data_IF_561721129533
#
_entry.id   IF_561721129533
#
_cell.length_a   1.000
_cell.length_b   1.000
_cell.length_c   1.000
_cell.angle_alpha   90.00
_cell.angle_beta   90.00
_cell.angle_gamma   90.00
#
_symmetry.space_group_name_H-M   'P 1'
#
loop_
_entity.id
_entity.type
_entity.pdbx_description
1 polymer ?
#
# COMPACT_ATOMS: atom_id res chain seq x y z
N UNK A 1 -12.94 -10.83 -14.35
CA UNK A 1 -12.02 -10.49 -14.12
C UNK A 1 -11.11 -10.95 -13.01
N UNK A 2 -9.76 -11.45 -12.66
CA UNK A 2 -9.23 -11.64 -11.48
C UNK A 2 -8.89 -10.41 -10.69
N UNK A 3 -9.13 -10.96 -9.00
CA UNK A 3 -8.72 -9.82 -8.24
C UNK A 3 -7.14 -9.21 -8.35
N UNK A 4 -6.87 -8.32 -8.14
CA UNK A 4 -5.89 -7.37 -7.46
C UNK A 4 -5.23 -7.83 -6.60
N UNK A 5 -4.17 -8.83 -6.31
CA UNK A 5 -3.13 -9.26 -5.35
C UNK A 5 -2.74 -7.99 -4.49
N UNK A 6 -3.14 -7.79 -3.25
CA UNK A 6 -3.11 -6.77 -2.54
C UNK A 6 -1.76 -7.11 -1.39
N UNK A 7 -0.77 -6.55 -1.20
CA UNK A 7 -0.13 -6.60 0.08
C UNK A 7 -0.64 -5.25 0.86
N UNK A 8 0.19 -5.49 2.45
CA UNK A 8 -0.09 -3.68 3.11
C UNK A 8 1.04 -3.55 3.91
N UNK A 9 1.40 -2.45 4.31
CA UNK A 9 2.73 -2.01 4.91
C UNK A 9 2.65 -1.43 5.53
N UNK A 10 2.19 -1.79 7.51
CA UNK A 10 2.08 -0.85 8.36
C UNK A 10 0.77 -1.36 8.63
N UNK A 11 -0.53 -0.77 9.64
CA UNK A 11 -1.70 -0.62 9.57
C UNK A 11 -2.07 -2.53 10.39
N UNK A 12 -1.30 -3.11 11.21
CA UNK A 12 -1.87 -4.41 11.67
C UNK A 12 -2.68 -3.90 12.70
N UNK A 13 -2.80 -4.74 13.23
CA UNK A 13 -3.73 -4.86 15.04
C UNK A 13 -3.77 -3.69 15.75
N UNK A 14 -5.13 -3.16 16.04
CA UNK A 14 -4.82 -1.84 16.74
C UNK A 14 -5.13 -0.63 15.68
N UNK A 15 -4.44 -0.58 14.35
CA UNK A 15 -4.28 0.33 13.61
C UNK A 15 -5.60 0.45 12.81
N UNK A 16 -6.70 1.87 13.31
CA UNK A 16 -7.84 1.94 12.49
C UNK A 16 -7.39 2.63 10.46
N UNK A 17 -6.42 3.28 10.71
CA UNK A 17 -6.20 3.52 9.54
C UNK A 17 -5.53 1.62 8.63
N UNK A 18 -5.45 1.16 9.17
CA UNK A 18 -4.92 -0.32 8.07
C UNK A 18 -6.58 -0.69 8.37
N UNK A 19 -7.37 -0.70 9.05
CA UNK A 19 -8.84 -1.14 8.72
C UNK A 19 -9.52 -0.38 7.39
N UNK A 20 -9.31 1.25 7.92
CA UNK A 20 -10.01 1.93 6.69
C UNK A 20 -9.76 1.36 5.11
N UNK A 21 -8.52 0.99 5.52
CA UNK A 21 -7.79 0.82 3.98
C UNK A 21 -8.04 -0.62 3.67
N UNK A 22 -7.94 -1.62 4.19
CA UNK A 22 -9.23 -2.68 3.94
C UNK A 22 -10.12 -2.95 3.64
N UNK A 23 -11.21 -2.00 4.57
CA UNK A 23 -12.72 -1.83 4.06
C UNK A 23 -12.32 -1.15 2.54
N UNK A 24 -12.17 -0.23 2.22
CA UNK A 24 -12.02 0.52 1.05
C UNK A 24 -11.41 -0.68 -0.19
N UNK A 25 -10.30 -1.69 0.29
CA UNK A 25 -9.79 -2.46 -0.94
C UNK A 25 -11.19 -3.19 -1.08
N UNK A 26 -12.11 -4.11 0.07
CA UNK A 26 -12.53 -5.08 0.20
C UNK A 26 -14.13 -4.59 -0.66
N UNK A 27 -14.60 -3.31 -0.72
CA UNK A 27 -15.97 -2.80 -0.94
C UNK A 27 -16.50 -2.48 -2.28
N UNK A 28 -15.15 -3.02 -3.35
CA UNK A 28 -15.69 -3.23 -4.88
C UNK A 28 -15.55 -4.51 -5.31
N UNK A 29 -15.13 -5.61 -4.15
CA UNK A 29 -14.76 -7.06 -4.53
C UNK A 29 -13.61 -7.17 -5.77
N UNK A 30 -12.69 -5.73 -5.74
CA UNK A 30 -11.70 -5.77 -6.32
C UNK A 30 -10.60 -6.23 -6.18
N UNK A 31 -10.15 -6.21 -5.06
CA UNK A 31 -8.71 -6.60 -4.18
C UNK A 31 -8.92 -7.97 -3.61
N UNK A 32 -7.49 -8.49 -3.01
CA UNK A 32 -7.23 -9.31 -1.88
C UNK A 32 -6.39 -9.23 -1.34
N UNK A 33 -6.04 -8.96 0.14
CA UNK A 33 -5.06 -9.13 0.48
C UNK A 33 -4.51 -10.51 1.07
N UNK A 34 -3.17 -10.22 0.46
CA UNK A 34 -2.19 -11.97 0.72
C UNK A 34 -1.27 -11.74 1.13
N UNK A 35 -0.68 -10.48 1.31
CA UNK A 35 0.65 -10.46 2.21
C UNK A 35 0.86 -8.95 2.93
N UNK A 36 1.74 -9.13 4.43
CA UNK A 36 1.70 -7.83 4.68
C UNK A 36 3.00 -7.58 5.55
N UNK A 37 3.44 -6.75 5.62
CA UNK A 37 5.04 -6.55 6.76
C UNK A 37 3.60 -5.72 7.78
N UNK A 38 2.89 -6.12 8.54
CA UNK A 38 1.98 -5.27 9.96
C UNK A 38 2.77 -4.72 10.45
N UNK A 39 3.81 -5.05 11.00
CA UNK A 39 4.63 -4.64 12.03
C UNK A 39 6.13 -4.91 11.94
N UNK A 40 6.77 -4.31 12.22
CA UNK A 40 8.66 -4.93 12.47
C UNK A 40 8.34 -5.52 13.73
N UNK A 41 7.54 -5.74 14.40
CA UNK A 41 7.79 -6.76 15.85
C UNK A 41 7.33 -8.13 15.08
N UNK A 42 8.23 -9.28 14.61
CA UNK A 42 7.88 -10.30 14.50
C UNK A 42 6.50 -11.19 14.97
N UNK A 43 6.34 -10.87 16.24
CA UNK A 43 5.34 -11.67 17.37
C UNK A 43 4.13 -11.03 16.65
N UNK A 44 4.00 -9.56 16.53
CA UNK A 44 2.50 -8.48 16.02
C UNK A 44 2.82 -8.63 15.04
N UNK A 45 3.41 -9.04 14.25
CA UNK A 45 3.00 -8.82 12.37
C UNK A 45 2.83 -10.10 12.37
N UNK A 46 2.93 -11.55 12.89
CA UNK A 46 2.33 -13.19 12.64
C UNK A 46 0.91 -12.79 13.55
N UNK A 47 0.68 -12.12 14.86
CA UNK A 47 -0.65 -12.59 15.25
C UNK A 47 -1.37 -11.45 14.33
N UNK A 48 -1.19 -9.92 13.97
CA UNK A 48 -1.62 -9.12 12.77
C UNK A 48 -2.38 -10.07 11.49
N UNK A 49 -1.03 -11.06 10.84
CA UNK A 49 -1.71 -11.73 9.96
C UNK A 49 -2.73 -12.62 9.69
N UNK A 50 -2.30 -13.33 11.11
CA UNK A 50 -3.54 -14.58 11.63
C UNK A 50 -4.67 -13.79 11.48
N UNK A 51 -5.07 -12.80 11.91
CA UNK A 51 -6.45 -12.03 12.12
C UNK A 51 -6.94 -11.42 11.23
N UNK A 52 -5.83 -10.82 10.09
CA UNK A 52 -6.92 -11.01 8.80
C UNK A 52 -6.98 -11.97 7.91
N UNK A 53 -6.33 -13.28 8.07
CA UNK A 53 -6.27 -14.69 7.37
C UNK A 53 -5.33 -14.52 6.13
N UNK A 54 -4.33 -13.46 6.58
CA UNK A 54 -2.86 -13.81 5.89
C UNK A 54 -1.97 -15.28 5.95
N UNK A 55 -1.60 -15.43 4.76
CA UNK A 55 -0.48 -16.79 4.93
C UNK A 55 0.43 -16.69 5.48
N UNK A 56 0.78 -17.27 6.16
CA UNK A 56 2.11 -17.32 7.39
C UNK A 56 2.87 -17.04 7.08
N UNK A 57 3.39 -17.53 5.25
CA UNK A 57 4.47 -17.81 4.65
C UNK A 57 4.37 -16.32 4.03
N UNK A 58 3.27 -15.51 4.07
CA UNK A 58 3.10 -14.03 3.11
C UNK A 58 3.33 -13.30 4.15
N UNK A 59 3.22 -13.10 5.84
CA UNK A 59 3.80 -12.77 6.78
C UNK A 59 5.17 -12.27 7.07
N UNK A 60 5.49 -10.70 7.05
CA UNK A 60 6.80 -10.43 7.17
C UNK A 60 6.51 -9.28 7.99
N UNK A 61 7.91 -9.18 9.00
CA UNK A 61 8.46 -8.15 10.11
C UNK A 61 9.35 -7.04 9.25
N UNK A 62 9.49 -7.44 7.74
CA UNK A 62 10.27 -6.07 7.27
C UNK A 62 9.41 -6.18 5.77
N UNK A 63 9.51 -4.78 5.48
CA UNK A 63 8.94 -4.45 4.20
C UNK A 63 9.87 -4.50 2.92
N UNK A 64 11.12 -4.18 2.96
CA UNK A 64 12.65 -4.57 2.87
C UNK A 64 12.01 -6.18 1.80
N UNK A 65 12.25 -7.17 3.19
CA UNK A 65 12.34 -8.58 2.64
C UNK A 65 10.73 -9.08 1.70
N UNK A 66 9.63 -8.64 2.42
CA UNK A 66 8.43 -8.37 1.60
C UNK A 66 8.81 -7.94 0.04
N UNK A 67 9.29 -6.84 -0.23
CA UNK A 67 9.15 -6.34 -1.54
C UNK A 67 10.22 -7.18 -2.53
N UNK A 68 11.41 -7.51 -1.77
CA UNK A 68 12.62 -8.75 -2.52
C UNK A 68 11.22 -10.01 -2.94
N UNK A 69 10.66 -10.54 -2.03
CA UNK A 69 10.18 -12.06 -2.08
C UNK A 69 9.03 -11.71 -2.95
N UNK A 70 8.20 -11.12 -2.84
CA UNK A 70 6.86 -10.64 -3.66
C UNK A 70 6.78 -10.33 -5.05
N UNK A 71 8.19 -9.64 -4.98
CA UNK A 71 8.33 -9.38 -6.41
C UNK A 71 9.09 -10.08 -7.42
N UNK A 72 9.41 -11.44 -7.11
CA UNK A 72 10.14 -12.79 -7.55
C UNK A 72 9.26 -13.66 -7.66
N UNK A 73 7.89 -13.40 -7.00
CA UNK A 73 6.77 -14.53 -7.33
C UNK A 73 6.36 -14.27 -8.40
N UNK A 74 6.37 -15.20 -8.87
CA UNK A 74 4.71 -15.67 -9.70
C UNK A 74 3.56 -15.38 -9.67
N UNK A 75 3.18 -15.66 -8.13
CA UNK A 75 2.10 -15.48 -7.46
C UNK A 75 1.91 -14.37 -6.09
N UNK A 76 3.05 -13.55 -7.05
CA UNK A 76 3.41 -12.24 -6.13
C UNK A 76 2.14 -11.53 -5.64
N UNK A 77 1.81 -10.26 -4.94
CA UNK A 77 1.50 -8.94 -4.96
C UNK A 77 1.35 -8.48 -6.23
N UNK A 78 0.28 -7.56 -7.09
CA UNK A 78 0.07 -6.92 -8.12
C UNK A 78 0.45 -5.64 -7.18
N UNK A 79 -0.07 -4.99 -6.75
CA UNK A 79 0.18 -3.67 -5.56
C UNK A 79 0.08 -3.82 -4.08
N UNK A 80 0.74 -3.01 -3.57
CA UNK A 80 0.97 -2.46 -2.30
C UNK A 80 0.01 -1.26 -1.44
N UNK A 81 -0.40 -1.74 -0.45
CA UNK A 81 -0.81 -0.42 0.43
C UNK A 81 0.21 -0.06 1.49
N UNK A 82 0.53 0.98 1.51
CA UNK A 82 1.54 2.18 2.68
C UNK A 82 0.64 2.75 3.63
N UNK A 83 0.24 2.05 4.79
CA UNK A 83 -0.35 2.47 5.69
C UNK A 83 0.62 2.94 6.79
N UNK A 84 2.32 3.42 6.84
CA UNK A 84 2.85 3.52 8.13
C UNK A 84 3.00 5.40 8.88
N UNK A 85 3.91 5.24 9.36
CA UNK A 85 3.94 6.66 10.03
C UNK A 85 4.40 7.14 8.40
N UNK A 86 4.34 8.76 7.75
CA UNK A 86 4.90 9.54 6.63
C UNK A 86 6.00 9.91 6.47
N UNK A 87 6.73 9.53 7.66
CA UNK A 87 8.54 9.37 7.42
C UNK A 87 9.13 8.16 7.03
N UNK A 88 8.13 7.36 6.65
CA UNK A 88 8.76 5.79 6.34
C UNK A 88 8.35 5.41 4.72
N UNK A 89 7.40 6.17 4.24
CA UNK A 89 6.32 6.66 2.78
C UNK A 89 7.72 6.60 1.73
N UNK A 90 8.57 7.35 1.50
CA UNK A 90 9.19 7.57 0.50
C UNK A 90 10.06 6.13 0.52
N UNK A 91 11.00 5.76 1.62
CA UNK A 91 11.67 4.32 1.80
C UNK A 91 10.63 2.99 1.12
N UNK A 92 9.64 2.85 1.60
CA UNK A 92 9.06 1.32 1.70
C UNK A 92 8.57 1.98 0.37
N UNK A 93 7.91 3.17 -0.41
CA UNK A 93 7.38 3.01 -1.29
C UNK A 93 8.27 2.61 -2.64
N UNK A 94 10.06 3.36 -2.48
CA UNK A 94 11.17 2.74 -3.49
C UNK A 94 10.92 1.47 -3.75
N UNK A 95 10.82 1.09 -2.31
CA UNK A 95 11.71 -0.56 -2.23
C UNK A 95 10.39 -1.16 -3.56
N UNK A 96 9.27 -0.97 -3.14
CA UNK A 96 8.46 -1.76 -4.48
C UNK A 96 7.88 -1.58 -5.78
N UNK A 97 8.31 -0.40 -5.73
CA UNK A 97 8.48 0.00 -6.79
C UNK A 97 9.23 -0.22 -7.59
N UNK A 98 10.38 -0.53 -7.15
CA UNK A 98 12.12 -0.98 -7.61
C UNK A 98 11.57 -2.33 -7.93
N UNK A 99 10.71 -3.45 -6.95
CA UNK A 99 10.52 -4.66 -7.37
C UNK A 99 9.12 -5.16 -8.05
N UNK A 100 9.09 -3.71 -8.82
CA UNK A 100 7.94 -3.54 -10.17
C UNK A 100 6.21 -4.09 -9.50
N UNK A 101 6.22 -3.49 -8.17
CA UNK A 101 5.16 -3.68 -7.52
C UNK A 101 4.43 -2.16 -7.52
N UNK A 102 3.33 -2.24 -7.78
CA UNK A 102 2.01 -0.37 -7.70
C UNK A 102 2.06 -0.30 -6.18
N UNK A 103 1.94 0.88 -5.85
CA UNK A 103 1.86 1.51 -4.80
C UNK A 103 0.76 2.64 -4.34
N UNK A 104 -0.23 2.64 -3.56
CA UNK A 104 -0.68 3.05 -2.89
C UNK A 104 -0.81 3.65 -1.76
N UNK A 105 -0.45 4.83 -1.30
CA UNK A 105 -0.17 5.60 -0.35
C UNK A 105 -0.84 6.51 0.46
N UNK A 106 -0.56 6.07 1.66
CA UNK A 106 -1.74 7.38 2.46
C UNK A 106 -1.01 8.78 2.18
N UNK A 107 -1.37 9.53 2.70
CA UNK A 107 -1.34 10.60 3.05
C UNK A 107 -1.05 11.07 4.35
N UNK A 108 0.21 11.89 5.15
CA UNK A 108 0.76 12.78 3.42
C UNK A 108 1.72 12.01 2.36
N UNK A 109 2.43 12.37 1.23
CA UNK A 109 2.79 11.92 0.53
C UNK A 109 4.50 11.15 1.38
N UNK A 110 4.69 12.72 1.79
CA UNK A 110 6.14 12.42 2.55
C UNK A 110 6.38 12.77 3.64
N UNK A 111 7.45 13.34 4.53
CA UNK A 111 7.27 14.28 5.08
C UNK A 111 8.46 15.49 4.75
N UNK A 112 9.29 15.27 3.26
CA UNK A 112 9.83 16.62 2.85
C UNK A 112 9.87 16.36 1.89
N UNK A 113 9.86 17.46 0.89
CA UNK A 113 9.58 17.92 -0.43
C UNK A 113 10.80 16.81 -1.55
N UNK A 114 11.98 16.71 -0.98
CA UNK A 114 12.74 16.02 -1.88
C UNK A 114 12.72 14.36 -2.29
N UNK A 115 12.01 13.92 -0.80
CA UNK A 115 11.13 12.35 -1.47
C UNK A 115 10.52 12.35 -2.11
N UNK A 116 9.53 13.64 -2.61
CA UNK A 116 8.39 13.42 -2.94
C UNK A 116 8.93 13.61 -4.86
N UNK A 117 9.80 14.37 -4.60
CA UNK A 117 10.35 14.55 -5.89
C UNK A 117 10.92 13.55 -6.61
N UNK A 118 11.98 12.74 -5.26
CA UNK A 118 12.71 11.63 -5.99
C UNK A 118 11.76 10.20 -6.22
N UNK A 119 10.46 10.64 -5.45
CA UNK A 119 9.25 9.38 -6.06
C UNK A 119 8.76 9.61 -7.41
N UNK A 120 8.38 10.58 -7.64
CA UNK A 120 7.92 11.17 -8.91
C UNK A 120 8.94 10.74 -9.81
N UNK A 121 9.80 11.18 -9.73
CA UNK A 121 11.21 10.40 -11.02
C UNK A 121 10.62 9.02 -11.16
N UNK A 122 10.76 8.25 -9.82
CA UNK A 122 10.62 6.83 -9.75
C UNK A 122 9.53 6.24 -10.46
N UNK A 123 7.93 6.78 -10.03
CA UNK A 123 7.59 6.37 -11.18
C UNK A 123 7.54 6.96 -12.30
N UNK A 124 8.15 8.08 -12.87
CA UNK A 124 8.05 8.33 -14.37
C UNK A 124 8.87 7.30 -14.72
N UNK A 125 9.80 6.59 -14.56
CA UNK A 125 10.70 5.78 -15.13
C UNK A 125 10.50 4.26 -14.71
N UNK A 126 9.67 4.11 -13.43
CA UNK A 126 9.30 2.47 -13.45
C UNK A 126 8.04 2.51 -14.48
N UNK A 127 6.90 3.84 -14.34
CA UNK A 127 5.62 3.38 -15.30
C UNK A 127 4.59 2.80 -14.53
N UNK A 128 5.12 2.63 -13.32
CA UNK A 128 3.99 1.45 -12.28
C UNK A 128 3.14 2.85 -11.69
N UNK A 129 1.92 2.72 -11.40
CA UNK A 129 1.11 3.57 -10.90
C UNK A 129 1.36 3.52 -9.26
N UNK A 130 1.19 5.04 -9.66
CA UNK A 130 1.46 5.37 -7.59
C UNK A 130 0.38 5.92 -7.57
N UNK A 131 -0.45 5.82 -6.23
CA UNK A 131 -1.95 6.52 -6.12
C UNK A 131 -1.24 7.23 -4.66
N UNK A 132 -2.02 8.53 -4.24
CA UNK A 132 -1.89 8.79 -2.52
C UNK A 132 -3.25 9.05 -2.39
N UNK A 133 -3.55 8.63 -1.56
CA UNK A 133 -5.06 8.07 -1.04
C UNK A 133 -5.41 9.64 0.01
N UNK A 134 -5.74 10.69 -1.22
CA UNK A 134 -6.34 12.07 -1.08
C UNK A 134 -8.21 11.62 -1.07
N UNK A 135 -8.40 11.08 -0.20
CA UNK A 135 -9.78 9.70 0.01
C UNK A 135 -11.01 10.94 -0.10
N UNK A 136 -10.72 12.44 0.08
CA UNK A 136 -12.18 13.26 0.31
C UNK A 136 -12.04 13.57 -1.17
N UNK A 137 -11.45 13.31 -2.38
CA UNK A 137 -11.21 13.41 -3.74
C UNK A 137 -12.40 12.51 -4.49
N UNK A 138 -12.43 11.67 -3.36
CA UNK A 138 -13.10 10.51 -4.42
C UNK A 138 -14.96 10.55 -4.17
N UNK A 139 -14.88 11.63 -3.44
CA UNK A 139 -16.56 11.60 -3.23
C UNK A 139 -17.34 11.91 -4.32
N UNK A 140 -18.65 11.66 -4.72
CA UNK A 140 -19.10 11.72 -6.38
C UNK A 140 -19.30 13.43 -6.11
N UNK A 141 -19.84 14.05 -5.40
CA UNK A 141 -19.97 15.45 -5.15
C UNK A 141 -18.94 16.35 -5.17
N UNK A 142 -17.84 15.81 -4.82
CA UNK A 142 -16.74 16.56 -4.73
C UNK A 142 -16.00 16.63 -6.56
N UNK A 143 -16.37 15.39 -7.17
CA UNK A 143 -16.17 15.19 -8.36
C UNK A 143 -16.77 16.10 -9.33
N UNK A 144 -18.21 16.21 -8.86
CA UNK A 144 -19.31 17.26 -9.60
C UNK A 144 -19.18 18.38 -9.42
N UNK A 145 -18.48 19.06 -8.31
CA UNK A 145 -18.35 20.22 -8.39
C UNK A 145 -17.24 20.52 -8.66
N UNK A 146 -16.09 19.44 -9.40
CA UNK A 146 -14.60 19.99 -10.17
C UNK A 146 -15.18 20.11 -11.68
N UNK A 147 -16.71 19.00 -11.76
CA UNK A 147 -16.66 19.40 -13.32
C UNK A 147 -17.19 20.60 -13.93
N UNK A 148 -18.37 21.06 -12.72
CA UNK A 148 -18.79 22.50 -12.97
C UNK A 148 -18.51 23.50 -13.28
N UNK A 149 -16.66 23.59 -12.50
CA UNK A 149 -16.32 24.89 -12.49
C UNK A 149 -15.01 24.77 -13.55
N UNK A 150 -15.08 23.16 -14.39
CA UNK A 150 -14.00 23.16 -15.28
C UNK A 150 -14.66 23.96 -16.94
#
# INVERSE_FOLDING_TARGET
MNKIKLGMVGGGKDAFIGDVHRMAARLDGRYELIAGALSSDANRAAESAAELGVDAKRSYNSYHEMARKEGKLKSGIDAVTIVTPNHLHADVAKEFLKAGIHVICDKPLTSNLQDAEELAKLVKDTGLVFAVTYNYSGYPMVRQAKEMVA
#
